data_IF_370290438555
#
_entry.id   IF_370290438555
#
_cell.length_a   1.000
_cell.length_b   1.000
_cell.length_c   1.000
_cell.angle_alpha   90.00
_cell.angle_beta   90.00
_cell.angle_gamma   90.00
#
_symmetry.space_group_name_H-M   'P 1'
#
loop_
_entity.id
_entity.type
_entity.pdbx_description
1 polymer ?
#
# COMPACT_ATOMS: atom_id res chain seq x y z
N UNK A 1 11.82 -26.64 -8.44
CA UNK A 1 10.66 -25.69 -9.05
C UNK A 1 11.14 -24.32 -9.46
N UNK A 2 10.89 -24.04 -10.90
CA UNK A 2 11.48 -23.06 -11.48
C UNK A 2 10.81 -21.60 -11.51
N UNK A 3 11.65 -21.10 -10.83
CA UNK A 3 10.63 -19.04 -10.85
C UNK A 3 10.56 -18.61 -12.20
N UNK A 4 8.94 -18.85 -12.03
CA UNK A 4 8.53 -17.67 -12.99
C UNK A 4 8.41 -16.35 -12.20
N UNK A 5 9.03 -15.30 -13.11
CA UNK A 5 8.74 -13.74 -12.22
C UNK A 5 9.32 -13.69 -11.13
N UNK A 6 10.70 -13.86 -11.07
CA UNK A 6 11.93 -13.22 -10.24
C UNK A 6 11.09 -12.17 -8.81
N UNK A 7 10.01 -11.33 -9.33
CA UNK A 7 9.78 -10.20 -9.07
C UNK A 7 8.38 -10.15 -9.05
N UNK A 8 7.70 -9.24 -8.42
CA UNK A 8 6.61 -8.71 -8.96
C UNK A 8 5.99 -8.06 -10.11
N UNK A 9 5.23 -8.49 -10.70
CA UNK A 9 4.45 -7.81 -11.94
C UNK A 9 4.24 -6.03 -11.81
N UNK A 10 3.55 -5.92 -11.27
CA UNK A 10 3.25 -4.82 -10.81
C UNK A 10 4.01 -3.41 -11.47
N UNK A 11 3.39 -2.50 -12.16
CA UNK A 11 4.31 -1.71 -12.66
C UNK A 11 5.08 -0.95 -12.18
N UNK A 12 6.82 -0.64 -12.35
CA UNK A 12 7.55 -0.11 -11.05
C UNK A 12 7.73 -0.77 -10.01
N UNK A 13 6.94 -2.23 -9.39
CA UNK A 13 7.83 -2.68 -8.75
C UNK A 13 9.26 -3.75 -8.81
N UNK A 14 10.05 -3.78 -7.49
CA UNK A 14 11.08 -4.35 -7.84
C UNK A 14 11.33 -4.95 -6.42
N UNK A 15 10.11 -5.98 -5.96
CA UNK A 15 9.95 -6.60 -4.68
C UNK A 15 10.00 -7.95 -5.02
N UNK A 16 11.14 -9.14 -4.46
CA UNK A 16 11.62 -10.32 -4.68
C UNK A 16 11.07 -10.65 -3.55
N UNK A 17 10.59 -10.61 -2.49
CA UNK A 17 10.31 -11.48 -1.16
C UNK A 17 8.84 -11.02 -1.34
N UNK A 18 8.46 -12.22 -0.39
CA UNK A 18 6.82 -12.01 -0.06
C UNK A 18 5.76 -11.77 -1.57
N UNK A 19 6.00 -12.55 -2.30
CA UNK A 19 5.51 -12.56 -3.63
C UNK A 19 4.10 -13.86 -3.55
N UNK A 20 2.81 -13.66 -4.28
CA UNK A 20 2.24 -14.55 -4.11
C UNK A 20 1.41 -14.72 -5.61
N UNK A 21 1.11 -15.93 -5.96
CA UNK A 21 0.64 -15.97 -7.46
C UNK A 21 -0.72 -15.76 -6.75
N UNK A 22 -1.47 -14.97 -7.60
CA UNK A 22 -2.91 -14.80 -7.97
C UNK A 22 -3.91 -15.00 -9.26
N UNK A 23 -4.68 -15.29 -8.88
CA UNK A 23 -5.50 -16.01 -9.89
C UNK A 23 -6.24 -14.90 -10.93
N UNK A 24 -5.91 -14.74 -12.28
CA UNK A 24 -6.23 -13.33 -12.92
C UNK A 24 -7.75 -13.54 -13.43
N UNK A 25 -8.32 -14.28 -13.47
CA UNK A 25 -9.86 -15.41 -13.83
C UNK A 25 -9.82 -16.20 -12.49
N UNK A 26 -10.59 -16.03 -11.67
CA UNK A 26 -10.92 -16.43 -10.60
C UNK A 26 -11.37 -17.92 -10.65
N UNK A 27 -11.15 -19.08 -9.91
CA UNK A 27 -11.38 -20.36 -9.70
C UNK A 27 -12.80 -20.57 -10.37
N UNK A 28 -13.29 -19.97 -8.91
CA UNK A 28 -14.82 -19.88 -9.04
C UNK A 28 -15.16 -19.67 -10.31
N UNK A 29 -15.17 -18.68 -11.20
CA UNK A 29 -15.40 -18.24 -12.47
C UNK A 29 -15.36 -19.52 -13.92
N UNK A 30 -14.35 -20.20 -13.39
CA UNK A 30 -13.91 -21.07 -14.77
C UNK A 30 -12.76 -21.04 -14.83
N UNK A 31 -11.26 -20.45 -14.54
CA UNK A 31 -10.51 -20.15 -14.21
C UNK A 31 -9.34 -21.12 -13.88
N UNK A 32 -8.79 -21.85 -15.00
CA UNK A 32 -7.97 -22.68 -14.67
C UNK A 32 -6.69 -22.33 -14.06
N UNK A 33 -6.22 -23.43 -12.98
CA UNK A 33 -4.80 -23.08 -12.43
C UNK A 33 -3.90 -23.25 -13.46
N UNK A 34 -3.56 -22.53 -14.42
CA UNK A 34 -2.23 -22.48 -15.11
C UNK A 34 -1.70 -21.51 -15.06
N UNK A 35 -0.21 -21.70 -15.50
CA UNK A 35 0.80 -20.54 -15.56
C UNK A 35 0.49 -18.90 -16.11
N UNK A 36 -0.76 -19.22 -17.14
CA UNK A 36 -0.66 -18.18 -18.01
C UNK A 36 -2.02 -17.49 -17.38
N UNK A 37 -2.95 -17.99 -16.45
CA UNK A 37 -3.60 -17.70 -15.73
C UNK A 37 -3.18 -17.01 -14.14
N UNK A 38 -1.99 -17.07 -13.60
CA UNK A 38 -1.53 -16.70 -12.56
C UNK A 38 -0.29 -15.32 -12.92
N UNK A 39 -0.73 -14.43 -11.69
CA UNK A 39 0.24 -13.05 -11.81
C UNK A 39 0.70 -13.15 -10.65
N UNK A 40 2.15 -13.09 -10.63
CA UNK A 40 3.14 -13.07 -9.44
C UNK A 40 3.38 -11.02 -8.56
N UNK A 41 2.85 -11.17 -7.47
CA UNK A 41 2.43 -10.11 -6.58
C UNK A 41 3.31 -9.86 -5.31
N UNK A 42 3.65 -8.73 -4.99
CA UNK A 42 4.16 -8.63 -3.58
C UNK A 42 2.62 -8.51 -2.51
N UNK A 43 2.66 -8.43 -1.25
CA UNK A 43 1.68 -8.34 -0.53
C UNK A 43 1.18 -7.04 -0.37
N UNK A 44 1.65 -6.42 -0.89
CA UNK A 44 1.14 -5.00 -0.94
C UNK A 44 0.06 -4.71 -2.25
N UNK A 45 0.64 -4.70 -3.46
CA UNK A 45 0.01 -4.85 -4.71
C UNK A 45 -1.44 -5.81 -4.61
N UNK A 46 -1.21 -7.18 -3.73
CA UNK A 46 -1.87 -7.75 -3.68
C UNK A 46 -2.79 -7.62 -3.28
N UNK A 47 -2.85 -6.83 -2.06
CA UNK A 47 -4.03 -6.59 -1.07
C UNK A 47 -4.89 -5.50 -1.93
N UNK A 48 -3.62 -4.15 -2.79
CA UNK A 48 -4.45 -3.66 -3.49
C UNK A 48 -5.71 -3.90 -4.59
N UNK A 49 -5.06 -5.32 -5.20
CA UNK A 49 -5.88 -5.26 -5.96
C UNK A 49 -7.10 -6.17 -5.47
N UNK A 50 -7.54 -7.14 -3.91
CA UNK A 50 -8.45 -7.18 -3.33
C UNK A 50 -8.74 -6.13 -2.72
N UNK A 51 -8.85 -4.65 -2.56
CA UNK A 51 -9.48 -3.83 -2.21
C UNK A 51 -10.38 -3.74 -3.42
N UNK A 52 -9.86 -3.81 -4.87
CA UNK A 52 -10.62 -3.03 -5.98
C UNK A 52 -10.03 -1.57 -6.41
N UNK A 53 -8.46 -1.24 -5.98
CA UNK A 53 -7.91 -0.22 -6.41
C UNK A 53 -7.95 -0.12 -7.80
N UNK A 54 -7.27 -1.01 -8.22
CA UNK A 54 -6.89 -1.43 -9.30
C UNK A 54 -7.28 -3.12 -10.25
N UNK A 55 -7.60 -2.92 -11.31
CA UNK A 55 -7.91 -4.72 -12.11
C UNK A 55 -6.51 -4.88 -13.03
N UNK A 56 -7.14 -6.41 -13.63
CA UNK A 56 -5.52 -6.87 -13.48
C UNK A 56 -6.45 -7.66 -15.76
N UNK A 57 -6.18 -7.29 -16.58
CA UNK A 57 -6.45 -7.57 -17.70
C UNK A 57 -5.43 -8.21 -18.33
N UNK A 58 -5.72 -9.37 -19.22
CA UNK A 58 -4.31 -9.23 -20.39
C UNK A 58 -5.31 -9.12 -22.02
N UNK A 59 -3.97 -8.45 -22.47
CA UNK A 59 -4.15 -7.99 -23.53
C UNK A 59 -3.24 -8.12 -24.77
N UNK A 60 -3.37 -8.76 -25.92
CA UNK A 60 -2.14 -9.64 -26.75
C UNK A 60 -1.24 -10.19 -26.32
N UNK A 61 -1.42 -11.21 -25.05
CA UNK A 61 -0.46 -11.96 -24.19
C UNK A 61 0.15 -10.56 -23.39
N UNK A 62 0.04 -9.64 -23.33
CA UNK A 62 0.71 -8.87 -21.83
C UNK A 62 -0.37 -8.43 -20.51
N UNK A 63 0.39 -7.84 -19.49
CA UNK A 63 -0.58 -7.83 -18.68
C UNK A 63 -0.61 -6.26 -18.54
N UNK A 64 -2.17 -6.26 -18.45
CA UNK A 64 -2.35 -4.71 -18.61
C UNK A 64 -3.32 -4.47 -16.82
N UNK A 65 -2.40 -3.39 -16.49
CA UNK A 65 -2.70 -2.46 -14.90
C UNK A 65 -3.90 -1.80 -15.24
N UNK A 66 -5.05 -1.88 -14.69
CA UNK A 66 -5.98 -0.58 -14.86
C UNK A 66 -6.51 -0.35 -13.26
N UNK A 67 -6.44 1.34 -13.48
CA UNK A 67 -7.34 1.71 -12.07
C UNK A 67 -8.99 1.22 -11.97
N UNK A 68 -9.68 1.69 -11.27
CA UNK A 68 -11.30 1.80 -11.17
C UNK A 68 -11.47 2.66 -12.18
N UNK A 69 -11.18 3.47 -12.01
CA UNK A 69 -11.50 5.01 -13.09
C UNK A 69 -11.00 4.69 -14.55
N UNK A 70 -10.19 3.22 -15.04
CA UNK A 70 -9.99 2.99 -16.42
C UNK A 70 -8.98 3.89 -16.97
N UNK A 71 -8.14 4.23 -15.64
CA UNK A 71 -6.46 4.74 -16.61
C UNK A 71 -5.33 3.58 -16.52
N UNK A 72 -4.81 3.51 -17.00
CA UNK A 72 -3.37 2.57 -17.39
C UNK A 72 -2.61 3.03 -15.83
N UNK A 73 -1.93 2.05 -15.16
CA UNK A 73 -1.07 2.22 -14.57
C UNK A 73 0.37 2.42 -15.21
N UNK A 74 1.00 3.89 -15.54
CA UNK A 74 2.35 4.24 -15.69
C UNK A 74 3.10 3.29 -14.89
N UNK A 75 4.53 3.74 -15.75
CA UNK A 75 5.91 2.78 -14.33
C UNK A 75 5.79 4.02 -13.37
N UNK A 76 5.00 4.10 -12.54
CA UNK A 76 5.65 4.99 -10.98
C UNK A 76 7.42 4.17 -11.03
N UNK A 77 7.86 5.28 -10.80
CA UNK A 77 8.99 4.97 -10.28
C UNK A 77 9.42 4.36 -9.01
N UNK A 78 10.01 3.28 -8.88
CA UNK A 78 10.44 3.32 -7.06
C UNK A 78 10.48 4.06 -6.73
N UNK A 79 9.60 4.02 -5.32
CA UNK A 79 9.97 4.74 -4.35
C UNK A 79 11.12 5.14 -3.90
N UNK A 80 11.62 6.41 -3.80
CA UNK A 80 13.26 6.16 -3.72
C UNK A 80 13.16 5.73 -1.76
N UNK A 81 14.18 5.15 -1.63
CA UNK A 81 14.31 4.46 -0.44
C UNK A 81 14.13 5.42 0.56
N UNK A 82 13.28 5.18 1.37
CA UNK A 82 13.21 5.68 2.33
C UNK A 82 14.34 6.56 3.00
N UNK A 83 14.26 8.19 2.95
CA UNK A 83 15.73 8.33 3.31
C UNK A 83 15.55 7.93 5.11
N UNK A 84 16.88 7.46 5.74
CA UNK A 84 16.68 7.60 6.69
C UNK A 84 16.15 8.17 7.66
N UNK A 85 15.30 8.92 7.80
CA UNK A 85 14.88 9.33 8.93
C UNK A 85 15.71 9.16 10.18
N UNK A 86 16.69 9.91 10.76
CA UNK A 86 17.60 9.80 11.47
C UNK A 86 17.78 8.95 12.98
N UNK A 87 17.26 8.23 12.84
CA UNK A 87 16.82 7.86 14.44
C UNK A 87 17.54 6.16 14.51
N UNK A 88 18.40 6.35 15.80
CA UNK A 88 19.30 5.65 16.30
C UNK A 88 18.42 4.81 16.35
N UNK A 89 18.45 3.39 16.53
CA UNK A 89 17.77 2.07 16.46
C UNK A 89 18.63 1.13 17.47
N UNK A 90 18.01 1.04 18.69
CA UNK A 90 19.13 0.34 19.65
C UNK A 90 18.23 -0.81 20.39
N UNK A 91 18.55 -1.31 21.00
CA UNK A 91 18.87 -2.22 22.25
C UNK A 91 17.00 -1.95 23.06
N UNK A 92 16.94 -0.68 23.27
CA UNK A 92 16.14 0.23 24.39
C UNK A 92 14.93 0.19 23.07
N UNK A 93 14.66 1.01 21.82
CA UNK A 93 13.79 1.46 20.78
C UNK A 93 12.48 0.65 21.27
N UNK A 94 12.35 -0.29 21.95
CA UNK A 94 11.07 -0.97 21.82
C UNK A 94 11.34 -1.03 23.52
N UNK A 95 11.92 -0.44 24.09
CA UNK A 95 11.60 0.19 25.97
C UNK A 95 10.19 1.35 25.23
N UNK A 96 9.00 1.59 26.11
CA UNK A 96 8.38 2.41 26.20
C UNK A 96 8.88 2.66 27.58
N UNK A 97 8.80 4.45 27.38
CA UNK A 97 9.16 5.47 28.63
C UNK A 97 8.27 5.37 29.30
N UNK A 98 7.57 3.98 29.27
CA UNK A 98 6.40 4.03 30.37
C UNK A 98 6.56 3.51 31.72
N UNK A 99 6.46 4.10 32.48
CA UNK A 99 6.76 3.62 34.02
C UNK A 99 5.54 2.93 34.86
N UNK A 100 4.47 2.72 33.86
CA UNK A 100 3.31 1.87 34.62
C UNK A 100 2.15 3.26 35.01
N UNK A 101 2.43 3.90 35.26
CA UNK A 101 1.21 5.59 35.18
C UNK A 101 0.32 5.49 34.50
N UNK A 102 -0.76 6.02 34.94
CA UNK A 102 -2.22 5.62 34.23
C UNK A 102 -2.18 6.83 33.23
N UNK A 103 -2.50 6.23 32.28
CA UNK A 103 -2.86 7.11 30.88
C UNK A 103 -3.45 8.68 31.01
N UNK A 104 -3.31 9.58 31.06
CA UNK A 104 -3.82 10.88 31.08
C UNK A 104 -4.94 11.14 29.73
N UNK A 105 -5.90 10.68 30.07
CA UNK A 105 -7.01 10.76 29.19
C UNK A 105 -7.26 11.89 29.36
N UNK A 106 -7.41 13.24 29.82
CA UNK A 106 -7.57 15.19 29.65
C UNK A 106 -6.83 14.98 28.66
N UNK A 107 -5.36 14.93 29.04
CA UNK A 107 -4.42 15.40 27.88
C UNK A 107 -5.07 14.89 26.50
N UNK A 108 -4.85 13.19 26.16
CA UNK A 108 -5.13 12.49 25.26
C UNK A 108 -6.58 13.45 24.63
N UNK A 109 -7.40 13.69 25.07
CA UNK A 109 -9.06 14.20 25.01
C UNK A 109 -8.31 15.77 24.14
N UNK A 110 -7.56 16.54 24.99
CA UNK A 110 -7.13 17.91 24.86
C UNK A 110 -6.56 17.86 23.63
N UNK A 111 -5.40 17.05 23.22
CA UNK A 111 -4.80 17.18 22.29
C UNK A 111 -5.99 16.86 20.68
N UNK A 112 -6.37 15.79 20.76
CA UNK A 112 -7.56 15.39 19.49
C UNK A 112 -8.37 17.12 19.92
N UNK A 113 -9.28 17.58 20.91
CA UNK A 113 -9.75 18.84 20.22
C UNK A 113 -9.03 20.04 19.62
N UNK A 114 -7.90 19.78 20.40
CA UNK A 114 -7.15 20.84 19.52
C UNK A 114 -6.75 20.40 17.96
N UNK A 115 -5.89 19.34 17.77
CA UNK A 115 -6.15 18.60 16.16
C UNK A 115 -6.93 18.85 15.47
N UNK A 116 -8.57 18.96 16.20
CA UNK A 116 -10.41 18.70 15.28
C UNK A 116 -10.13 20.38 15.20
N UNK A 117 -9.85 21.16 16.02
CA UNK A 117 -9.97 22.78 15.59
C UNK A 117 -8.91 23.32 15.04
N UNK A 118 -7.68 22.60 14.94
CA UNK A 118 -6.27 23.17 13.99
C UNK A 118 -7.15 22.77 12.35
N UNK A 119 -7.67 21.52 12.47
CA UNK A 119 -8.52 20.72 11.11
C UNK A 119 -9.32 21.86 10.16
N UNK A 120 -10.01 22.43 11.40
CA UNK A 120 -11.65 23.54 10.95
C UNK A 120 -10.98 24.96 10.90
N UNK A 121 -9.89 25.22 11.63
CA UNK A 121 -9.24 27.15 11.44
C UNK A 121 -8.78 27.02 10.56
N UNK A 122 -7.99 26.08 9.43
CA UNK A 122 -7.41 26.02 8.27
C UNK A 122 -8.16 26.45 7.03
N UNK A 123 -9.36 26.82 7.25
CA UNK A 123 -9.80 26.76 5.87
C UNK A 123 -10.93 28.74 5.70
N UNK A 124 -10.46 29.11 6.94
CA UNK A 124 -10.87 30.95 7.04
C UNK A 124 -10.45 32.00 6.39
N UNK A 125 -9.27 31.82 5.40
CA UNK A 125 -8.62 32.84 4.96
C UNK A 125 -8.83 33.26 3.44
N UNK A 126 -9.75 33.42 3.10
CA UNK A 126 -10.28 33.49 1.74
C UNK A 126 -11.70 34.19 1.66
N UNK A 127 -11.74 35.27 2.69
CA UNK A 127 -13.28 36.06 2.05
C UNK A 127 -12.40 37.92 2.67
N UNK A 128 -11.62 38.80 1.40
CA UNK A 128 -11.48 40.05 1.65
C UNK A 128 -12.78 41.01 1.19
N UNK A 129 -13.24 42.01 1.33
CA UNK A 129 -14.53 42.50 1.02
C UNK A 129 -14.18 43.39 -0.06
#
# INVERSE_FOLDING_TARGET
MTKRDPTCRFPGCCAKKYTDAHHIEHWADGGETSLDNLVTLCRHHHRLLHRGIYEISVENAELVFTTHSGEEFGLQPLQPPLEKIGYSVDSRTCVPNWYGDSCDYGMAIDALLQRDQARFSGNADGATP
#
